data_IF_301059058580
#
_entry.id   IF_301059058580
#
_cell.length_a   1.000
_cell.length_b   1.000
_cell.length_c   1.000
_cell.angle_alpha   90.00
_cell.angle_beta   90.00
_cell.angle_gamma   90.00
#
_symmetry.space_group_name_H-M   'P 1'
#
loop_
_entity.id
_entity.type
_entity.pdbx_description
1 polymer ?
#
# COMPACT_ATOMS: atom_id res chain seq x y z
N UNK A 1 17.54 9.05 -1.74
CA UNK A 1 16.67 8.63 -0.92
C UNK A 1 17.04 7.24 -0.39
N UNK A 2 17.18 6.91 0.62
CA UNK A 2 17.29 5.64 1.37
C UNK A 2 16.13 4.33 1.15
N UNK A 3 16.52 3.67 -0.34
CA UNK A 3 15.51 2.99 -0.24
C UNK A 3 15.44 1.85 0.57
N UNK A 4 16.73 1.40 1.59
CA UNK A 4 15.99 0.48 2.38
C UNK A 4 15.41 0.46 3.35
N UNK A 5 15.17 1.81 3.80
CA UNK A 5 14.46 2.84 4.90
C UNK A 5 13.12 2.30 4.13
N UNK A 6 12.68 2.99 2.99
CA UNK A 6 11.48 2.48 2.19
C UNK A 6 10.88 1.52 2.36
N UNK A 7 12.06 0.25 1.69
CA UNK A 7 11.68 -1.12 1.29
C UNK A 7 11.45 -1.76 2.78
N UNK A 8 11.81 -1.49 3.49
CA UNK A 8 11.69 -2.11 5.63
C UNK A 8 9.92 -1.73 5.91
N UNK A 9 10.02 -0.26 5.42
CA UNK A 9 8.76 0.28 6.03
C UNK A 9 7.64 -0.57 5.57
N UNK A 10 7.73 -0.16 4.13
CA UNK A 10 6.56 -1.52 3.21
C UNK A 10 6.53 -2.35 3.74
N UNK A 11 7.30 -3.66 3.80
CA UNK A 11 7.93 -4.97 4.38
C UNK A 11 7.02 -4.78 5.47
N UNK A 12 7.16 -4.21 6.50
CA UNK A 12 6.76 -4.44 7.93
C UNK A 12 5.04 -4.18 7.33
N UNK A 13 4.54 -2.84 7.42
CA UNK A 13 3.52 -2.43 6.79
C UNK A 13 2.57 -3.22 6.24
N UNK A 14 3.06 -4.24 5.07
CA UNK A 14 2.89 -4.89 4.44
C UNK A 14 2.11 -6.74 5.85
N UNK A 15 3.49 -6.81 6.00
CA UNK A 15 3.41 -7.72 7.05
C UNK A 15 2.25 -7.54 8.64
N UNK A 16 1.91 -6.40 8.43
CA UNK A 16 1.05 -5.85 9.62
C UNK A 16 -0.08 -6.28 9.43
N UNK A 17 -0.31 -5.97 7.90
CA UNK A 17 -1.78 -5.80 7.25
C UNK A 17 -2.08 -7.63 6.97
N UNK A 18 -1.28 -8.14 6.95
CA UNK A 18 -1.42 -9.82 6.91
C UNK A 18 -1.75 -10.69 8.20
N UNK A 19 -1.19 -9.96 9.03
CA UNK A 19 -1.17 -10.57 10.64
C UNK A 19 -2.35 -10.17 10.52
N UNK A 20 -3.17 -8.84 10.91
CA UNK A 20 -4.59 -8.47 10.65
C UNK A 20 -5.53 -9.20 10.34
N UNK A 21 -5.38 -9.47 8.74
CA UNK A 21 -5.59 -10.52 8.04
C UNK A 21 -5.89 -11.84 8.87
N UNK A 22 -4.62 -12.57 8.97
CA UNK A 22 -4.53 -13.71 9.95
C UNK A 22 -5.47 -14.08 11.10
N UNK A 23 -5.30 -13.18 12.11
CA UNK A 23 -6.06 -12.87 13.25
C UNK A 23 -7.48 -12.85 13.06
N UNK A 24 -8.03 -12.39 11.51
CA UNK A 24 -9.78 -12.14 11.52
C UNK A 24 -10.22 -13.48 10.65
N UNK A 25 -9.70 -14.13 9.60
CA UNK A 25 -9.80 -14.99 8.70
C UNK A 25 -8.75 -16.22 8.87
N UNK A 26 -7.53 -16.05 9.69
CA UNK A 26 -6.76 -17.43 9.55
C UNK A 26 -5.75 -17.31 8.42
N UNK A 27 -5.41 -18.57 7.41
CA UNK A 27 -4.13 -18.19 6.53
C UNK A 27 -5.12 -17.66 5.26
N UNK A 28 -6.71 -17.53 5.02
CA UNK A 28 -7.86 -17.32 4.16
C UNK A 28 -7.43 -15.93 4.09
N UNK A 29 -8.11 -15.59 5.10
CA UNK A 29 -7.60 -13.58 5.53
C UNK A 29 -6.45 -13.18 5.10
N UNK A 30 -5.74 -13.63 5.57
CA UNK A 30 -4.14 -13.47 5.55
C UNK A 30 -3.71 -13.26 4.00
N UNK A 31 -4.50 -14.36 2.92
CA UNK A 31 -4.03 -14.34 1.31
C UNK A 31 -5.19 -13.20 1.07
N UNK A 32 -5.96 -13.11 1.33
CA UNK A 32 -7.17 -11.87 0.80
C UNK A 32 -6.52 -10.48 1.10
N UNK A 33 -5.86 -10.48 2.59
CA UNK A 33 -5.20 -9.03 2.87
C UNK A 33 -4.23 -9.03 2.05
N UNK A 34 -3.03 -9.92 1.48
CA UNK A 34 -1.97 -9.88 0.73
C UNK A 34 -2.78 -9.21 -0.65
N UNK A 35 -3.16 -9.78 -1.07
CA UNK A 35 -4.39 -9.60 -2.46
C UNK A 35 -4.31 -8.15 -2.37
N UNK A 36 -5.23 -7.66 -1.36
CA UNK A 36 -5.70 -6.54 -1.43
C UNK A 36 -4.75 -5.56 -0.93
N UNK A 37 -3.68 -5.88 -0.39
CA UNK A 37 -2.44 -5.19 0.01
C UNK A 37 -2.04 -5.04 -1.23
N UNK A 38 -1.48 -5.57 -2.10
CA UNK A 38 -0.75 -5.76 -3.42
C UNK A 38 -1.70 -5.02 -4.31
N UNK A 39 -2.96 -5.02 -4.60
CA UNK A 39 -3.91 -4.24 -5.35
C UNK A 39 -3.56 -3.46 -5.12
N UNK A 40 -4.01 -2.54 -3.73
CA UNK A 40 -3.47 -1.34 -3.21
C UNK A 40 -2.34 -0.29 -3.53
N UNK A 41 -1.37 -1.50 -3.58
CA UNK A 41 0.45 -0.99 -3.77
C UNK A 41 0.15 -0.19 -5.56
N UNK A 42 -0.05 -1.19 -6.17
CA UNK A 42 -0.26 -1.07 -7.60
C UNK A 42 -0.84 -0.21 -8.34
N UNK A 43 -2.47 0.18 -7.79
CA UNK A 43 -3.55 1.13 -8.02
C UNK A 43 -2.67 2.44 -7.76
N UNK A 44 -1.55 2.46 -6.37
CA UNK A 44 -1.75 3.65 -5.42
C UNK A 44 -0.47 4.17 -6.82
N UNK A 45 0.58 3.27 -6.66
CA UNK A 45 1.75 3.52 -7.61
C UNK A 45 1.45 3.77 -8.94
N UNK A 46 0.33 3.56 -9.74
CA UNK A 46 -0.44 3.90 -11.50
C UNK A 46 -0.96 5.56 -10.73
N UNK A 47 -1.83 5.78 -9.73
CA UNK A 47 -2.32 6.71 -9.74
C UNK A 47 -1.49 7.79 -8.86
N UNK A 48 -0.72 7.65 -8.25
CA UNK A 48 0.49 8.70 -7.43
C UNK A 48 0.14 10.18 -7.81
N UNK A 49 0.21 10.38 -8.86
CA UNK A 49 0.24 11.83 -9.73
C UNK A 49 -1.21 12.28 -9.32
N UNK A 50 -1.77 11.58 -9.31
CA UNK A 50 -3.56 12.60 -9.29
C UNK A 50 -4.04 12.41 -8.05
N UNK A 51 -3.27 11.52 -7.01
CA UNK A 51 -3.60 11.76 -4.98
C UNK A 51 -2.50 12.41 -4.83
N UNK A 52 -1.40 12.85 -5.18
CA UNK A 52 -0.71 13.74 -5.18
C UNK A 52 -1.10 15.11 -5.04
N UNK A 53 -1.70 15.08 -6.38
CA UNK A 53 -2.14 16.62 -6.82
C UNK A 53 -3.17 16.78 -6.10
N UNK A 54 -4.62 16.11 -5.51
CA UNK A 54 -5.80 16.06 -5.22
C UNK A 54 -5.17 16.52 -3.43
N UNK A 55 -4.42 15.86 -2.96
CA UNK A 55 -3.43 16.38 -1.75
C UNK A 55 -3.21 17.91 -1.38
N UNK A 56 -2.56 18.39 -2.31
CA UNK A 56 -2.07 19.59 -2.42
C UNK A 56 -3.02 20.83 -2.98
N UNK A 57 -3.90 20.45 -3.31
CA UNK A 57 -5.04 20.66 -4.02
C UNK A 57 -4.51 21.64 -5.38
N UNK A 58 -2.75 20.91 -5.90
CA UNK A 58 -2.71 21.85 -6.87
C UNK A 58 -3.45 21.29 -8.49
N UNK A 59 -3.79 22.39 -9.07
CA UNK A 59 -3.90 21.79 -10.74
C UNK A 59 -2.98 21.42 -11.33
N UNK A 60 -3.06 19.98 -12.08
CA UNK A 60 -2.08 19.47 -12.84
C UNK A 60 -1.88 20.91 -14.57
N UNK A 61 -0.57 21.25 -14.28
CA UNK A 61 -0.25 21.67 -15.50
C UNK A 61 -0.25 20.96 -16.26
N UNK A 62 -0.11 20.80 -17.74
CA UNK A 62 0.39 20.05 -18.72
C UNK A 62 1.71 21.05 -18.89
#
# INVERSE_FOLDING_TARGET
>A
MNTIKTGMLLAALTALFMGLGYLIGGMGGAMIAFVVAAGMNLFAYWNADKVVLRMYKARQVD
#
